data_IF_242422636049
#
_entry.id   IF_242422636049
#
_cell.length_a   1.000
_cell.length_b   1.000
_cell.length_c   1.000
_cell.angle_alpha   90.00
_cell.angle_beta   90.00
_cell.angle_gamma   90.00
#
_symmetry.space_group_name_H-M   'P 1'
#
loop_
_entity.id
_entity.type
_entity.pdbx_description
1 polymer ?
#
# COMPACT_ATOMS: atom_id res chain seq x y z
N UNK A 1 -36.28 -28.35 -52.82
CA UNK A 1 -35.01 -28.97 -53.14
C UNK A 1 -34.17 -28.82 -52.18
N UNK A 2 -34.39 -29.82 -51.62
CA UNK A 2 -33.23 -30.52 -50.76
C UNK A 2 -31.96 -29.56 -50.05
N UNK A 3 -31.77 -28.95 -48.76
CA UNK A 3 -31.25 -30.11 -47.55
C UNK A 3 -29.93 -30.17 -47.89
N UNK A 4 -29.41 -29.47 -46.94
CA UNK A 4 -27.90 -29.99 -46.07
C UNK A 4 -27.84 -29.47 -44.45
N UNK A 5 -28.55 -30.48 -43.53
CA UNK A 5 -27.86 -30.39 -41.96
C UNK A 5 -26.92 -30.74 -41.91
N UNK A 6 -25.81 -29.87 -41.08
CA UNK A 6 -24.67 -30.60 -40.24
C UNK A 6 -24.73 -29.77 -39.17
N UNK A 7 -25.53 -30.58 -38.06
CA UNK A 7 -25.77 -30.87 -36.77
C UNK A 7 -24.31 -30.40 -36.24
N UNK A 8 -24.30 -29.86 -35.15
CA UNK A 8 -22.96 -29.96 -34.12
C UNK A 8 -23.65 -29.75 -32.75
N UNK A 9 -24.41 -30.59 -31.90
CA UNK A 9 -24.93 -30.30 -31.26
C UNK A 9 -23.68 -30.38 -29.52
N UNK A 10 -22.79 -30.46 -29.70
CA UNK A 10 -21.50 -30.54 -28.63
C UNK A 10 -21.19 -29.55 -28.30
N UNK A 11 -21.05 -28.38 -28.64
CA UNK A 11 -20.85 -27.19 -27.95
C UNK A 11 -20.99 -26.23 -27.37
N UNK A 12 -22.97 -26.11 -27.05
CA UNK A 12 -23.43 -25.54 -26.36
C UNK A 12 -23.72 -25.64 -24.82
N UNK A 13 -23.05 -26.87 -24.33
CA UNK A 13 -23.03 -27.72 -23.52
C UNK A 13 -22.07 -27.16 -22.31
N UNK A 14 -21.26 -26.71 -22.86
CA UNK A 14 -20.32 -26.21 -21.84
C UNK A 14 -20.13 -24.61 -21.62
N UNK A 15 -21.42 -24.23 -22.00
CA UNK A 15 -21.11 -22.88 -21.16
C UNK A 15 -22.60 -22.49 -20.55
N UNK A 16 -22.29 -22.59 -18.96
CA UNK A 16 -23.62 -22.47 -18.31
C UNK A 16 -24.24 -21.27 -18.34
N UNK A 17 -25.70 -21.18 -18.92
CA UNK A 17 -27.05 -20.41 -19.62
C UNK A 17 -26.78 -19.20 -18.43
N UNK A 18 -26.34 -17.91 -18.49
CA UNK A 18 -26.23 -16.68 -17.63
C UNK A 18 -26.14 -16.51 -16.50
N UNK A 19 -24.89 -15.88 -16.34
CA UNK A 19 -24.72 -15.21 -14.46
C UNK A 19 -26.19 -14.61 -14.00
N UNK A 20 -27.19 -15.17 -13.05
CA UNK A 20 -28.13 -14.92 -12.26
C UNK A 20 -27.67 -13.54 -12.11
N UNK A 21 -27.93 -12.28 -12.85
CA UNK A 21 -27.47 -11.13 -12.44
C UNK A 21 -27.59 -10.61 -10.87
N UNK A 22 -28.59 -11.21 -10.07
CA UNK A 22 -28.66 -10.83 -8.72
C UNK A 22 -27.12 -11.30 -7.75
N UNK A 23 -26.94 -12.53 -8.37
CA UNK A 23 -25.56 -13.00 -7.86
C UNK A 23 -24.30 -12.48 -8.33
N UNK A 24 -24.10 -11.90 -9.32
CA UNK A 24 -22.95 -11.11 -9.97
C UNK A 24 -22.68 -9.95 -9.48
N UNK A 25 -23.99 -9.28 -9.20
CA UNK A 25 -23.93 -8.02 -8.13
C UNK A 25 -23.97 -7.75 -6.58
N UNK A 26 -24.33 -9.03 -6.17
CA UNK A 26 -23.79 -9.73 -4.64
C UNK A 26 -22.50 -9.75 -4.63
N UNK A 27 -21.56 -10.62 -5.84
CA UNK A 27 -20.53 -10.91 -5.48
C UNK A 27 -19.87 -9.80 -5.47
N UNK A 28 -19.95 -8.36 -6.69
CA UNK A 28 -18.85 -7.04 -6.69
C UNK A 28 -19.41 -6.46 -5.43
N UNK A 29 -20.72 -6.63 -4.76
CA UNK A 29 -20.68 -5.71 -3.13
C UNK A 29 -19.86 -6.29 -2.54
N UNK A 30 -19.96 -7.73 -2.61
CA UNK A 30 -19.00 -8.56 -1.45
C UNK A 30 -17.54 -8.24 -1.94
N UNK A 31 -16.78 -8.17 -2.74
CA UNK A 31 -15.61 -7.79 -2.79
C UNK A 31 -15.55 -6.37 -2.98
N UNK A 32 -16.27 -5.25 -3.03
CA UNK A 32 -16.20 -3.96 -2.22
C UNK A 32 -16.40 -3.89 -1.24
N UNK A 33 -17.00 -4.46 -0.23
CA UNK A 33 -16.72 -4.75 1.25
C UNK A 33 -15.50 -4.85 1.84
N UNK A 34 -15.12 -5.89 0.89
CA UNK A 34 -13.50 -6.55 2.00
C UNK A 34 -12.47 -5.82 1.29
N UNK A 35 -12.60 -4.83 -0.09
CA UNK A 35 -11.81 -3.95 -0.32
C UNK A 35 -11.79 -2.72 0.63
N UNK A 36 -12.68 -2.06 1.19
CA UNK A 36 -13.14 -1.32 2.17
C UNK A 36 -12.37 -1.41 3.46
N UNK A 37 -12.64 -2.61 3.84
CA UNK A 37 -12.68 -3.04 5.06
C UNK A 37 -11.08 -3.47 5.30
N UNK A 38 -10.11 -3.89 3.90
CA UNK A 38 -8.66 -3.89 4.23
C UNK A 38 -7.97 -2.65 3.59
N UNK A 39 -8.53 -1.79 3.10
CA UNK A 39 -8.24 -0.24 2.58
C UNK A 39 -8.34 0.25 4.27
N UNK A 40 -8.93 0.55 5.44
CA UNK A 40 -8.86 1.05 6.65
C UNK A 40 -8.13 0.27 7.31
N UNK A 41 -7.59 -0.90 6.75
CA UNK A 41 -6.49 -1.79 7.89
C UNK A 41 -5.02 -1.49 6.81
N UNK A 42 -5.12 -0.88 5.94
CA UNK A 42 -4.30 -0.94 5.13
C UNK A 42 -2.89 -0.84 5.75
N UNK A 43 -2.76 0.42 6.23
CA UNK A 43 -1.89 1.03 6.96
C UNK A 43 -2.21 2.11 7.63
N UNK A 44 -1.88 1.81 9.07
CA UNK A 44 -1.88 2.95 10.24
C UNK A 44 -1.61 4.06 9.97
N UNK A 45 -1.58 5.02 9.92
CA UNK A 45 -1.06 6.27 10.28
C UNK A 45 -0.31 6.28 11.00
N UNK A 46 0.06 5.42 12.22
CA UNK A 46 0.60 5.61 13.67
C UNK A 46 1.87 4.27 13.08
N UNK A 47 1.98 3.65 12.40
CA UNK A 47 2.92 2.96 12.16
C UNK A 47 4.33 3.89 11.24
N UNK A 48 3.70 4.75 10.57
CA UNK A 48 4.51 5.92 10.15
C UNK A 48 5.53 6.77 11.26
N UNK A 49 5.10 7.09 12.47
CA UNK A 49 5.40 7.46 13.37
C UNK A 49 6.57 7.37 13.74
N UNK A 50 6.95 5.51 13.70
CA UNK A 50 7.95 4.99 14.88
C UNK A 50 9.08 5.99 13.62
N UNK A 51 10.27 6.33 14.23
CA UNK A 51 11.59 6.48 13.57
C UNK A 51 11.56 7.50 13.05
N UNK A 52 10.57 8.57 12.45
CA UNK A 52 10.42 9.87 11.75
C UNK A 52 10.67 10.73 13.10
N UNK A 53 11.57 11.64 12.40
CA UNK A 53 12.60 12.82 13.24
C UNK A 53 12.02 13.96 12.63
N UNK A 54 11.69 15.21 12.74
CA UNK A 54 11.63 16.55 12.27
C UNK A 54 12.77 16.78 11.59
N UNK A 55 13.05 17.50 10.76
CA UNK A 55 14.28 18.36 9.50
C UNK A 55 14.57 19.49 10.90
N UNK A 56 16.11 19.48 10.53
CA UNK A 56 16.66 20.74 11.30
C UNK A 56 17.45 21.42 10.22
N UNK A 57 17.70 22.49 10.94
CA UNK A 57 18.48 23.80 10.08
C UNK A 57 20.00 23.52 10.17
N UNK A 58 20.63 23.68 9.00
CA UNK A 58 22.01 23.82 9.26
C UNK A 58 22.68 24.50 10.23
N UNK A 59 23.74 23.42 11.08
CA UNK A 59 23.97 24.22 12.00
C UNK A 59 23.47 23.69 13.30
N UNK A 60 22.30 23.28 13.55
CA UNK A 60 21.74 23.13 14.96
C UNK A 60 21.85 21.75 15.37
N UNK A 61 21.55 21.25 16.48
CA UNK A 61 21.82 20.17 16.94
C UNK A 61 20.85 19.11 16.37
N UNK A 62 21.54 18.09 16.02
CA UNK A 62 21.26 16.75 14.84
C UNK A 62 20.74 15.47 15.54
N UNK A 63 21.71 15.31 16.76
CA UNK A 63 22.04 14.15 17.78
C UNK A 63 21.99 14.47 19.18
N UNK A 64 21.96 13.65 19.91
CA UNK A 64 21.95 13.85 21.77
C UNK A 64 22.53 12.72 22.05
N UNK A 65 23.84 13.01 22.45
CA UNK A 65 24.68 11.59 23.47
C UNK A 65 24.39 10.97 24.91
N UNK A 66 23.58 10.08 24.93
CA UNK A 66 23.72 9.70 26.33
C UNK A 66 24.33 8.16 26.64
N UNK A 67 25.73 8.94 27.49
CA UNK A 67 27.04 7.71 27.62
C UNK A 67 27.13 7.41 26.01
N UNK A 68 27.23 5.79 26.20
CA UNK A 68 27.96 5.37 24.72
C UNK A 68 26.42 5.24 24.08
N UNK A 69 25.44 5.55 23.78
CA UNK A 69 24.12 5.68 23.12
C UNK A 69 24.01 7.17 22.22
N UNK A 70 23.70 7.24 21.16
CA UNK A 70 23.38 8.07 20.54
C UNK A 70 21.98 8.03 19.98
N UNK A 71 21.39 8.81 20.31
CA UNK A 71 19.73 9.40 19.66
C UNK A 71 19.44 10.16 18.18
N UNK A 72 19.28 10.17 17.32
CA UNK A 72 18.91 11.10 16.72
C UNK A 72 17.40 11.99 16.72
N UNK A 73 18.15 13.06 16.57
CA UNK A 73 16.50 14.28 16.90
C UNK A 73 15.70 14.86 15.66
N UNK A 74 16.41 15.01 14.65
CA UNK A 74 15.89 15.52 13.43
C UNK A 74 17.07 15.05 12.15
N UNK A 75 16.38 15.59 11.10
CA UNK A 75 17.06 15.15 9.80
C UNK A 75 17.48 15.92 9.27
N UNK A 76 19.06 16.24 8.77
CA UNK A 76 20.07 17.39 8.08
C UNK A 76 19.26 17.77 6.65
N UNK A 77 19.29 18.90 6.34
CA UNK A 77 18.91 18.95 5.15
C UNK A 77 19.59 18.77 3.96
N UNK A 78 19.18 18.27 2.63
CA UNK A 78 20.00 18.13 1.82
C UNK A 78 21.62 19.13 1.69
N UNK A 79 22.39 18.26 1.38
CA UNK A 79 23.70 18.99 1.79
C UNK A 79 24.62 19.35 3.03
N UNK A 80 23.87 19.11 4.07
CA UNK A 80 24.74 18.84 5.47
C UNK A 80 24.11 17.41 6.03
N UNK A 81 24.86 16.60 6.56
CA UNK A 81 25.44 15.42 7.32
C UNK A 81 25.06 15.98 8.79
N UNK A 82 24.52 15.03 9.44
CA UNK A 82 24.99 14.56 10.87
C UNK A 82 26.24 14.35 11.46
N UNK A 83 26.87 16.13 11.96
CA UNK A 83 28.63 15.49 12.64
C UNK A 83 27.96 14.79 13.67
N UNK A 84 28.39 13.51 14.38
CA UNK A 84 28.05 12.74 15.28
C UNK A 84 28.78 13.20 16.71
N UNK A 85 30.39 13.83 16.24
CA UNK A 85 31.38 14.33 17.20
C UNK A 85 30.92 15.81 18.11
N UNK A 86 30.56 16.67 16.66
CA UNK A 86 30.23 17.62 17.29
C UNK A 86 28.23 17.92 17.29
N UNK A 87 27.48 17.17 17.12
CA UNK A 87 26.17 16.57 17.42
C UNK A 87 25.28 17.93 16.54
N UNK A 88 26.15 18.26 15.65
CA UNK A 88 25.48 19.27 14.58
C UNK A 88 25.42 19.18 12.67
N UNK A 89 24.36 19.58 12.30
CA UNK A 89 24.20 19.24 10.83
C UNK A 89 25.00 20.30 10.35
N UNK A 90 26.13 20.25 9.28
CA UNK A 90 26.91 20.36 8.70
C UNK A 90 27.16 20.06 7.44
#
# INVERSE_FOLDING_TARGET
KFSSESESPALMDFYPKTPNLTNEKQLLGALQEVLEKLQSKRISPWEKKFGQVPTCDVGEQCAIRKGARIGKMCDCPRGAFCNFFLLKCL
#
